data_IF_315639134271
#
_entry.id   IF_315639134271
#
_cell.length_a   1.000
_cell.length_b   1.000
_cell.length_c   1.000
_cell.angle_alpha   90.00
_cell.angle_beta   90.00
_cell.angle_gamma   90.00
#
_symmetry.space_group_name_H-M   'P 1'
#
loop_
_entity.id
_entity.type
_entity.pdbx_description
1 polymer ?
#
# COMPACT_ATOMS: atom_id res chain seq x y z
N UNK A 1 39.18 -29.06 -5.90
CA UNK A 1 39.02 -27.69 -6.22
C UNK A 1 38.18 -27.41 -6.74
N UNK A 2 36.56 -28.13 -6.77
CA UNK A 2 35.51 -28.09 -7.53
C UNK A 2 34.42 -28.20 -6.07
N UNK A 3 34.56 -27.77 -5.34
CA UNK A 3 32.86 -27.81 -4.47
C UNK A 3 32.57 -26.34 -3.56
N UNK A 4 33.36 -24.98 -4.69
CA UNK A 4 33.28 -23.58 -3.88
C UNK A 4 32.41 -22.98 -4.92
N UNK A 5 31.80 -23.76 -5.87
CA UNK A 5 31.19 -22.91 -7.37
C UNK A 5 29.73 -23.00 -6.88
N UNK A 6 28.85 -23.40 -5.72
CA UNK A 6 27.76 -23.26 -5.84
C UNK A 6 26.92 -22.28 -4.34
N UNK A 7 27.60 -21.22 -3.98
CA UNK A 7 26.80 -20.79 -3.53
C UNK A 7 26.52 -19.35 -4.21
N UNK A 8 25.36 -18.69 -4.79
CA UNK A 8 25.24 -17.91 -4.48
C UNK A 8 24.30 -16.91 -3.65
N UNK A 9 24.84 -15.58 -3.44
CA UNK A 9 24.33 -14.75 -2.48
C UNK A 9 25.27 -14.34 -1.07
N UNK A 10 26.11 -13.79 -1.14
CA UNK A 10 26.91 -12.96 -0.02
C UNK A 10 25.60 -13.06 0.90
N UNK A 11 26.15 -12.75 1.81
CA UNK A 11 25.37 -12.42 3.41
C UNK A 11 25.58 -10.88 3.33
N UNK A 12 24.62 -10.12 2.72
CA UNK A 12 23.99 -9.01 3.46
C UNK A 12 23.18 -9.43 4.18
N UNK A 13 24.06 -8.85 5.38
CA UNK A 13 23.86 -8.37 6.95
C UNK A 13 22.87 -7.47 6.95
N UNK A 14 22.11 -7.52 5.79
CA UNK A 14 20.55 -5.70 6.33
C UNK A 14 20.13 -6.46 7.36
N UNK A 15 20.06 -5.57 8.09
CA UNK A 15 18.89 -5.25 9.42
C UNK A 15 17.31 -5.32 8.70
N UNK A 16 17.06 -6.40 8.59
CA UNK A 16 15.34 -6.62 7.90
C UNK A 16 14.99 -7.04 9.01
N UNK A 17 14.09 -6.74 9.37
CA UNK A 17 12.81 -7.29 10.52
C UNK A 17 12.25 -8.28 10.50
N UNK A 18 12.54 -9.61 11.03
CA UNK A 18 12.24 -10.42 11.21
C UNK A 18 12.78 -11.87 9.54
N UNK A 19 14.01 -11.12 9.09
CA UNK A 19 14.27 -12.18 8.27
C UNK A 19 14.48 -13.65 7.70
N UNK A 20 15.25 -13.88 8.97
CA UNK A 20 15.57 -15.24 9.20
C UNK A 20 15.00 -15.77 9.85
N UNK A 21 13.15 -15.50 10.40
CA UNK A 21 11.77 -16.14 10.73
C UNK A 21 11.61 -16.66 9.52
N UNK A 22 11.31 -15.25 8.73
CA UNK A 22 10.39 -15.71 6.88
C UNK A 22 11.02 -16.53 6.39
N UNK A 23 12.80 -16.41 6.18
CA UNK A 23 13.42 -17.59 5.78
C UNK A 23 13.56 -18.87 6.10
N UNK A 24 13.43 -18.75 7.63
CA UNK A 24 12.51 -20.23 7.94
C UNK A 24 11.02 -20.83 7.68
N UNK A 25 10.21 -19.85 7.59
CA UNK A 25 8.63 -20.25 7.07
C UNK A 25 8.91 -20.61 5.59
N UNK A 26 9.32 -19.65 5.04
CA UNK A 26 9.68 -20.13 3.70
C UNK A 26 10.13 -21.57 2.98
N UNK A 27 10.99 -22.12 3.76
CA UNK A 27 11.53 -23.24 3.89
C UNK A 27 10.43 -24.28 4.47
N UNK A 28 10.36 -24.46 5.44
CA UNK A 28 8.99 -25.19 5.76
C UNK A 28 7.34 -25.31 5.80
N UNK A 29 6.76 -23.93 5.48
CA UNK A 29 5.51 -23.46 4.54
C UNK A 29 5.35 -23.12 3.06
N UNK A 30 6.62 -23.58 2.79
CA UNK A 30 6.64 -22.70 1.18
C UNK A 30 5.43 -21.16 1.01
N UNK A 31 5.41 -20.82 -0.35
CA UNK A 31 6.00 -19.36 -0.74
C UNK A 31 4.38 -18.48 -0.77
N UNK A 32 3.40 -19.39 -0.63
CA UNK A 32 1.80 -18.72 -0.19
C UNK A 32 1.62 -18.24 1.23
N UNK A 33 1.85 -19.09 1.97
CA UNK A 33 2.01 -18.95 3.36
C UNK A 33 2.88 -17.48 3.74
N UNK A 34 4.20 -17.44 3.11
CA UNK A 34 5.48 -16.52 2.82
C UNK A 34 4.89 -15.59 2.95
N UNK A 35 4.09 -15.54 1.88
CA UNK A 35 2.91 -13.90 1.14
C UNK A 35 2.67 -13.11 1.98
N UNK A 36 2.00 -13.94 2.87
CA UNK A 36 0.80 -13.26 3.75
C UNK A 36 2.17 -12.63 5.03
N UNK A 37 3.00 -13.33 5.45
CA UNK A 37 4.34 -12.25 6.34
C UNK A 37 4.74 -11.51 5.34
N UNK A 38 4.86 -11.79 4.14
CA UNK A 38 5.78 -10.48 3.75
C UNK A 38 4.91 -9.40 3.29
N UNK A 39 3.42 -9.40 3.53
CA UNK A 39 2.60 -8.38 3.03
C UNK A 39 2.14 -7.56 4.45
N UNK A 40 2.10 -8.72 5.49
CA UNK A 40 1.76 -8.23 6.84
C UNK A 40 3.18 -7.02 7.50
N UNK A 41 4.85 -7.45 6.74
CA UNK A 41 5.46 -6.80 7.33
C UNK A 41 5.37 -5.47 6.45
N UNK A 42 5.04 -5.56 5.20
CA UNK A 42 4.79 -4.34 4.03
C UNK A 42 4.63 -3.53 5.24
N UNK A 43 3.12 -3.60 5.19
CA UNK A 43 2.35 -3.20 6.03
C UNK A 43 2.81 -2.23 7.64
N UNK A 44 3.54 -3.01 8.20
CA UNK A 44 4.02 -2.72 9.51
C UNK A 44 4.93 -1.52 9.10
N UNK A 45 5.79 -1.87 7.47
CA UNK A 45 6.86 -0.36 7.71
C UNK A 45 6.22 0.72 7.18
N UNK A 46 5.00 0.53 6.82
CA UNK A 46 4.04 1.94 6.18
C UNK A 46 3.30 2.31 7.63
N UNK A 47 3.12 1.68 8.28
CA UNK A 47 2.32 2.29 9.81
C UNK A 47 3.74 2.72 10.94
N UNK A 48 4.95 2.14 10.26
CA UNK A 48 5.51 2.36 10.98
C UNK A 48 6.22 4.31 10.40
N UNK A 49 6.33 4.20 9.25
CA UNK A 49 6.69 5.54 8.49
C UNK A 49 5.35 6.57 8.87
N UNK A 50 4.13 6.15 8.84
CA UNK A 50 3.08 7.00 8.92
C UNK A 50 3.29 7.34 10.53
N UNK A 51 3.28 6.57 11.71
CA UNK A 51 3.84 7.18 12.82
C UNK A 51 5.34 8.18 13.17
N UNK A 52 6.03 7.52 12.35
CA UNK A 52 7.35 8.74 12.18
C UNK A 52 6.96 9.93 11.88
N UNK A 53 6.43 10.02 10.63
CA UNK A 53 5.70 11.48 10.23
C UNK A 53 4.83 11.95 10.88
N UNK A 54 4.14 11.41 11.48
CA UNK A 54 2.62 12.16 13.07
C UNK A 54 3.54 12.15 13.75
N UNK A 55 4.98 11.37 14.62
CA UNK A 55 5.56 11.62 16.07
C UNK A 55 6.42 13.03 15.70
N UNK A 56 6.84 13.06 14.46
CA UNK A 56 7.71 14.08 14.46
C UNK A 56 7.58 15.38 14.27
N UNK A 57 6.86 15.55 13.26
CA UNK A 57 5.97 17.01 13.07
C UNK A 57 4.84 17.06 13.67
N UNK A 58 4.02 16.65 14.16
CA UNK A 58 2.70 16.82 15.31
C UNK A 58 2.74 16.42 16.92
N UNK A 59 3.26 15.35 16.89
CA UNK A 59 3.30 14.88 18.35
C UNK A 59 4.21 15.17 18.95
N UNK A 60 5.53 15.40 18.77
CA UNK A 60 6.72 15.65 19.41
C UNK A 60 6.91 17.24 19.58
N UNK A 61 6.13 18.17 18.84
CA UNK A 61 5.93 19.72 18.87
C UNK A 61 5.06 20.05 20.10
N UNK A 62 3.82 19.29 20.16
CA UNK A 62 2.62 18.93 20.80
C UNK A 62 3.07 19.06 22.64
N UNK A 63 4.16 17.38 23.08
CA UNK A 63 4.12 17.54 23.75
C UNK A 63 5.23 18.37 24.19
N UNK A 64 5.83 18.92 24.18
CA UNK A 64 7.08 19.82 24.25
C UNK A 64 6.12 20.97 24.66
N UNK A 65 4.85 21.30 24.29
CA UNK A 65 4.00 22.69 24.16
C UNK A 65 2.62 22.31 24.60
N UNK A 66 2.42 21.60 25.46
CA UNK A 66 1.09 21.62 25.64
C UNK A 66 0.59 22.21 25.56
N UNK A 67 -0.87 22.69 25.60
CA UNK A 67 -1.96 23.59 24.85
C UNK A 67 -2.64 23.94 26.87
N UNK A 68 -3.22 25.12 27.34
CA UNK A 68 -3.04 25.11 28.71
C UNK A 68 -4.90 24.27 28.89
N UNK A 69 -4.35 23.79 30.24
CA UNK A 69 -5.82 22.84 30.34
C UNK A 69 -6.77 23.80 30.47
N UNK A 70 -8.06 23.65 29.83
CA UNK A 70 -9.29 23.85 29.87
C UNK A 70 -9.68 23.62 31.35
N UNK A 71 -10.55 24.34 31.82
CA UNK A 71 -10.90 24.31 33.13
C UNK A 71 -12.16 23.66 32.93
N UNK A 72 -12.78 21.95 32.98
CA UNK A 72 -14.10 21.57 32.54
C UNK A 72 -13.99 21.03 34.47
N UNK A 73 -15.45 21.58 34.74
CA UNK A 73 -16.07 20.88 35.74
C UNK A 73 -16.25 19.13 35.67
N UNK A 74 -15.58 18.69 37.09
CA UNK A 74 -16.11 17.25 37.53
C UNK A 74 -17.45 16.90 37.30
N UNK A 75 -17.53 16.40 36.32
CA UNK A 75 -19.07 15.39 35.97
C UNK A 75 -18.98 14.07 36.39
N UNK A 76 -18.88 13.23 37.22
CA UNK A 76 -19.14 11.63 37.25
C UNK A 76 -18.14 11.22 36.70
N UNK A 77 -17.28 10.12 37.47
CA UNK A 77 -16.07 9.70 36.42
C UNK A 77 -16.32 8.27 36.33
N UNK A 78 -17.54 7.68 37.02
CA UNK A 78 -18.03 6.47 36.56
C UNK A 78 -18.17 5.77 35.07
N UNK A 79 -18.99 6.86 34.18
CA UNK A 79 -19.27 6.41 32.58
C UNK A 79 -18.12 6.62 31.19
N UNK A 80 -17.76 7.34 32.47
CA UNK A 80 -16.53 7.72 31.01
C UNK A 80 -15.36 6.61 30.41
N UNK A 81 -15.01 6.30 31.17
CA UNK A 81 -14.50 4.58 30.43
C UNK A 81 -15.08 3.81 30.05
N UNK A 82 -16.41 3.84 29.78
CA UNK A 82 -17.34 3.75 28.39
C UNK A 82 -17.71 4.13 27.42
N UNK A 83 -17.96 5.53 27.49
CA UNK A 83 -18.24 6.35 26.57
C UNK A 83 -17.34 6.62 25.52
N UNK A 84 -16.18 6.81 26.04
CA UNK A 84 -14.52 6.93 25.42
C UNK A 84 -14.62 8.54 25.49
N UNK A 85 -15.56 9.37 26.03
CA UNK A 85 -15.62 11.06 26.24
C UNK A 85 -14.67 11.17 27.30
N UNK A 86 -14.08 12.41 27.73
CA UNK A 86 -13.29 13.05 29.12
C UNK A 86 -11.77 12.56 28.80
N UNK A 87 -11.15 12.16 29.65
CA UNK A 87 -9.86 12.07 29.66
C UNK A 87 -8.98 11.66 28.39
N UNK A 88 -9.79 10.56 27.95
CA UNK A 88 -9.54 10.15 26.43
C UNK A 88 -9.12 11.27 25.30
N UNK A 89 -10.30 12.21 25.28
CA UNK A 89 -10.59 13.29 24.50
C UNK A 89 -9.55 14.72 24.32
N UNK A 90 -8.81 14.72 25.48
CA UNK A 90 -7.79 15.60 25.78
C UNK A 90 -6.95 14.85 25.70
N UNK A 91 -6.09 13.53 25.33
CA UNK A 91 -4.83 12.72 25.19
C UNK A 91 -4.67 13.35 23.48
N UNK A 92 -3.44 12.91 23.63
CA UNK A 92 -2.39 13.51 22.33
C UNK A 92 -2.99 12.16 21.20
N UNK A 93 -3.87 11.28 21.44
CA UNK A 93 -4.23 10.17 20.51
C UNK A 93 -5.27 11.32 19.67
N UNK A 94 -6.03 11.98 20.43
CA UNK A 94 -7.15 12.51 19.35
C UNK A 94 -6.95 14.32 18.88
N UNK A 95 -7.81 13.95 17.74
CA UNK A 95 -7.10 15.09 17.35
C UNK A 95 -7.49 16.37 18.15
N UNK A 96 -8.72 16.30 19.47
CA UNK A 96 -9.01 17.20 20.04
C UNK A 96 -8.07 17.94 21.18
N UNK A 97 -7.02 17.51 21.18
CA UNK A 97 -6.01 18.12 22.28
C UNK A 97 -5.01 19.01 21.18
N UNK A 98 -4.83 19.01 19.80
CA UNK A 98 -4.17 19.79 19.12
C UNK A 98 -4.57 21.25 18.52
N UNK A 99 -5.00 21.54 20.07
CA UNK A 99 -5.42 23.41 19.72
C UNK A 99 -4.38 24.13 20.24
N UNK A 100 -4.41 25.32 19.73
CA UNK A 100 -3.71 26.35 19.10
C UNK A 100 -3.65 27.40 20.81
N UNK A 101 -2.32 27.30 21.18
CA UNK A 101 -1.83 28.09 22.08
C UNK A 101 -2.07 29.19 22.09
N UNK A 102 -2.65 30.40 22.06
CA UNK A 102 -2.63 31.06 22.04
C UNK A 102 -1.74 31.86 23.42
N UNK A 103 -0.33 32.24 22.64
CA UNK A 103 1.02 32.80 23.13
C UNK A 103 0.72 33.72 24.75
N UNK A 104 -0.86 34.21 25.07
CA UNK A 104 -0.69 34.91 26.42
C UNK A 104 -0.77 33.96 27.51
N UNK A 105 -0.57 32.80 27.88
CA UNK A 105 0.26 32.21 29.38
C UNK A 105 1.45 31.20 29.28
N UNK A 106 2.49 31.54 28.41
CA UNK A 106 3.93 30.90 28.62
C UNK A 106 4.70 31.52 29.50
N UNK A 107 4.38 31.04 31.15
CA UNK A 107 4.70 31.34 31.96
C UNK A 107 6.04 30.33 31.92
N UNK A 108 7.54 31.33 31.22
CA UNK A 108 8.97 31.36 31.26
C UNK A 108 9.69 30.98 32.46
N UNK A 109 9.79 29.05 32.90
CA UNK A 109 10.53 29.04 33.89
C UNK A 109 11.25 27.81 33.63
N UNK A 110 11.06 26.71 32.53
CA UNK A 110 11.80 25.35 31.89
C UNK A 110 11.49 25.28 30.31
N UNK A 111 10.10 26.08 30.09
CA UNK A 111 10.05 24.78 28.52
C UNK A 111 10.17 25.74 27.31
N UNK A 112 11.17 25.11 26.43
CA UNK A 112 11.56 25.71 25.35
C UNK A 112 10.10 25.42 24.32
N UNK A 113 10.34 27.14 24.75
CA UNK A 113 8.98 27.69 23.39
C UNK A 113 9.18 27.57 22.35
N UNK A 114 9.20 26.85 20.65
CA UNK A 114 9.89 27.82 19.87
C UNK A 114 8.62 28.64 19.68
N UNK A 115 8.74 29.81 18.95
CA UNK A 115 8.33 31.44 19.04
C UNK A 115 7.83 30.57 17.22
N UNK A 116 6.42 30.70 17.06
CA UNK A 116 5.67 30.67 15.77
C UNK A 116 5.62 29.24 15.37
N UNK A 117 5.67 27.87 15.87
CA UNK A 117 5.26 26.63 15.45
C UNK A 117 4.09 26.64 15.50
N UNK A 118 3.40 27.25 14.06
CA UNK A 118 1.73 26.60 13.83
C UNK A 118 1.03 25.30 13.55
N UNK A 119 0.51 24.99 14.78
CA UNK A 119 0.30 23.50 15.24
C UNK A 119 -1.05 23.06 13.62
N UNK A 120 -1.82 24.01 14.01
CA UNK A 120 -2.78 23.87 12.58
C UNK A 120 -2.63 24.17 11.05
N UNK A 121 -1.09 24.81 10.50
CA UNK A 121 -1.25 24.62 9.88
C UNK A 121 -0.13 23.14 9.29
N UNK A 122 0.87 22.25 10.46
CA UNK A 122 1.40 21.98 10.39
C UNK A 122 0.43 20.40 10.24
N UNK A 123 -0.61 20.34 11.07
CA UNK A 123 -1.72 19.24 10.82
C UNK A 123 -1.70 18.71 9.52
N UNK A 124 -2.50 20.05 8.42
CA UNK A 124 -2.64 19.69 7.11
C UNK A 124 -1.48 19.65 6.03
N UNK A 125 -0.05 19.96 6.42
CA UNK A 125 0.74 19.41 5.79
C UNK A 125 1.12 18.14 6.49
N UNK A 126 1.51 17.68 7.40
CA UNK A 126 1.83 16.64 7.55
C UNK A 126 0.99 15.20 7.28
N UNK A 127 -0.44 15.35 7.74
CA UNK A 127 -1.72 14.56 7.10
C UNK A 127 -1.17 14.64 5.42
N UNK A 128 -1.24 15.67 5.03
CA UNK A 128 -1.24 16.16 3.57
C UNK A 128 0.18 15.11 2.78
N UNK A 129 1.61 15.63 3.79
CA UNK A 129 2.57 14.56 3.03
C UNK A 129 2.60 13.15 3.62
N UNK A 130 2.19 13.13 4.67
CA UNK A 130 2.13 11.25 4.99
C UNK A 130 1.46 10.87 3.78
N UNK A 131 0.40 10.89 3.55
CA UNK A 131 -0.46 10.73 2.43
C UNK A 131 0.05 10.62 1.25
N UNK A 132 0.70 11.76 0.37
CA UNK A 132 1.27 12.17 -0.04
C UNK A 132 2.87 10.79 -0.80
N UNK A 133 3.31 10.79 0.61
CA UNK A 133 4.21 9.62 0.21
C UNK A 133 4.12 8.32 0.86
N UNK A 134 2.81 7.86 0.78
CA UNK A 134 2.40 6.34 1.25
C UNK A 134 1.54 6.23 -0.14
N UNK A 135 1.41 7.11 -1.02
CA UNK A 135 1.01 6.80 -2.56
C UNK A 135 2.22 7.02 -3.53
N UNK A 136 3.41 7.61 -3.25
CA UNK A 136 4.13 7.37 -4.00
C UNK A 136 5.11 5.90 -3.40
N UNK A 137 5.08 5.67 -2.55
CA UNK A 137 5.85 4.53 -2.02
C UNK A 137 5.04 3.05 -2.18
N UNK A 138 3.25 3.35 -3.07
CA UNK A 138 2.43 2.33 -2.76
C UNK A 138 2.86 2.31 -4.61
N UNK A 139 2.93 3.56 -5.83
CA UNK A 139 3.07 3.41 -6.62
C UNK A 139 4.71 2.59 -7.23
N UNK A 140 5.43 3.00 -6.52
CA UNK A 140 7.13 3.08 -6.62
C UNK A 140 6.65 1.49 -6.37
N UNK A 141 6.38 0.65 -5.32
CA UNK A 141 5.71 -0.95 -4.96
C UNK A 141 5.82 -1.20 -5.93
N UNK A 142 4.34 -1.13 -6.38
CA UNK A 142 3.71 -1.50 -7.73
C UNK A 142 4.94 -1.64 -8.63
N UNK A 143 5.09 -0.78 -9.59
CA UNK A 143 5.98 -0.36 -10.54
C UNK A 143 7.33 -1.62 -10.69
N UNK A 144 7.95 -1.35 -9.31
CA UNK A 144 9.24 -2.46 -8.84
C UNK A 144 8.70 -3.98 -9.12
N UNK A 145 7.83 -4.41 -8.56
CA UNK A 145 6.87 -5.37 -8.74
C UNK A 145 6.75 -5.96 -9.86
N UNK A 146 6.21 -4.90 -10.17
CA UNK A 146 6.05 -5.20 -11.82
C UNK A 146 7.54 -5.21 -13.01
N UNK A 147 8.19 -4.79 -12.58
CA UNK A 147 9.73 -5.00 -13.56
C UNK A 147 10.20 -6.47 -12.77
N UNK A 148 10.54 -6.46 -11.55
CA UNK A 148 10.94 -7.67 -11.26
C UNK A 148 10.06 -9.32 -11.85
N UNK A 149 8.82 -8.68 -11.95
CA UNK A 149 7.94 -10.28 -12.67
C UNK A 149 8.00 -10.11 -14.03
N UNK A 150 8.81 -9.30 -15.10
CA UNK A 150 9.56 -9.58 -16.19
C UNK A 150 10.48 -10.48 -15.86
N UNK A 151 11.31 -10.95 -15.06
CA UNK A 151 12.72 -11.56 -15.30
C UNK A 151 12.15 -12.70 -15.15
N UNK A 152 11.05 -13.37 -14.34
CA UNK A 152 10.84 -14.50 -14.37
C UNK A 152 9.24 -15.26 -15.39
N UNK A 153 10.37 -15.28 -16.39
CA UNK A 153 9.67 -16.21 -17.49
C UNK A 153 9.85 -17.41 -17.21
N UNK A 154 9.58 -18.34 -16.44
CA UNK A 154 9.29 -19.33 -16.62
C UNK A 154 7.47 -20.21 -16.52
N UNK A 155 7.54 -21.16 -17.26
CA UNK A 155 5.97 -21.26 -17.81
C UNK A 155 5.48 -22.20 -16.81
N UNK A 156 4.25 -21.80 -15.99
CA UNK A 156 3.91 -22.48 -15.23
C UNK A 156 1.96 -22.34 -14.91
N UNK A 157 1.90 -23.23 -15.38
CA UNK A 157 0.05 -23.61 -15.62
C UNK A 157 -0.39 -23.37 -14.29
N UNK A 158 -1.73 -21.80 -14.83
CA UNK A 158 -2.48 -21.46 -13.82
C UNK A 158 -3.33 -22.70 -12.77
N UNK A 159 -3.13 -22.59 -11.77
CA UNK A 159 -3.95 -23.10 -11.05
C UNK A 159 -4.51 -22.56 -10.16
N UNK A 160 -6.03 -22.16 -9.67
CA UNK A 160 -6.76 -21.36 -8.42
C UNK A 160 -6.58 -22.04 -7.15
N UNK A 161 -5.60 -20.96 -6.07
CA UNK A 161 -5.04 -21.42 -5.25
C UNK A 161 -6.09 -20.81 -4.33
N UNK A 162 -6.64 -21.66 -2.86
CA UNK A 162 -7.63 -21.59 -2.60
C UNK A 162 -7.67 -20.64 -1.37
N UNK A 163 -9.01 -20.47 -1.08
CA UNK A 163 -9.61 -19.03 -0.75
C UNK A 163 -9.54 -18.38 0.77
N UNK A 164 -8.85 -19.04 1.88
CA UNK A 164 -8.43 -19.34 2.99
C UNK A 164 -7.51 -18.13 3.38
N UNK A 165 -6.53 -17.68 3.08
CA UNK A 165 -5.09 -17.22 3.15
C UNK A 165 -5.91 -15.49 2.74
N UNK A 166 -6.49 -15.65 1.66
CA UNK A 166 -7.28 -14.56 1.14
C UNK A 166 -8.25 -13.31 2.22
N UNK A 167 -8.91 -14.24 2.91
CA UNK A 167 -9.74 -13.52 3.91
C UNK A 167 -8.86 -12.88 4.98
N UNK A 168 -7.77 -13.69 5.52
CA UNK A 168 -6.52 -12.81 6.27
C UNK A 168 -5.78 -11.51 5.65
N UNK A 169 -5.75 -11.87 4.47
CA UNK A 169 -5.14 -10.83 3.65
C UNK A 169 -6.01 -9.32 3.56
N UNK A 170 -7.38 -9.25 2.97
CA UNK A 170 -8.35 -8.87 3.24
C UNK A 170 -8.92 -8.00 4.70
N UNK A 171 -8.59 -8.49 5.72
CA UNK A 171 -8.99 -7.87 7.02
C UNK A 171 -7.59 -6.87 7.29
N UNK A 172 -6.48 -7.60 6.74
CA UNK A 172 -5.53 -6.70 6.77
C UNK A 172 -5.41 -5.35 6.34
N UNK A 173 -5.89 -5.43 4.76
CA UNK A 173 -6.08 -4.43 3.87
C UNK A 173 -7.60 -3.54 5.13
N UNK A 174 -8.38 -3.75 5.32
CA UNK A 174 -9.53 -3.00 5.88
C UNK A 174 -8.65 -2.65 6.95
N UNK A 175 -8.21 -3.09 8.11
CA UNK A 175 -7.13 -2.51 9.00
C UNK A 175 -7.07 -1.58 8.43
N UNK A 176 -5.81 -1.79 7.27
CA UNK A 176 -4.91 -0.26 6.57
C UNK A 176 -6.02 0.82 6.29
N UNK A 177 -7.12 0.83 5.97
CA UNK A 177 -8.07 1.35 5.22
C UNK A 177 -8.10 2.29 6.38
N UNK A 178 -9.27 1.94 7.40
CA UNK A 178 -9.34 2.81 8.59
C UNK A 178 -8.24 3.17 9.20
N UNK A 179 -7.13 2.69 9.30
CA UNK A 179 -5.62 3.33 9.58
C UNK A 179 -5.63 4.90 9.04
N UNK A 180 -5.65 4.86 7.61
CA UNK A 180 -5.97 6.05 6.24
C UNK A 180 -6.47 6.77 6.57
N UNK A 181 -8.24 6.12 7.02
CA UNK A 181 -9.27 7.12 7.23
C UNK A 181 -9.21 7.76 8.09
N UNK A 182 -8.97 7.04 9.44
CA UNK A 182 -9.07 7.64 10.79
C UNK A 182 -7.52 8.31 11.48
N UNK A 183 -6.67 8.12 10.27
CA UNK A 183 -5.38 9.25 10.79
C UNK A 183 -5.74 10.98 10.83
N UNK A 184 -6.56 11.33 10.24
CA UNK A 184 -7.09 12.87 10.15
C UNK A 184 -7.66 13.37 11.96
N UNK A 185 -8.22 11.93 12.51
CA UNK A 185 -9.22 12.32 13.71
C UNK A 185 -8.54 11.93 15.05
N UNK A 186 -7.21 11.19 14.28
CA UNK A 186 -6.42 10.56 15.54
C UNK A 186 -5.14 9.97 14.65
N UNK A 187 -3.85 10.62 15.12
CA UNK A 187 -2.56 10.87 14.34
C UNK A 187 -2.00 9.56 15.07
N UNK A 188 -2.00 9.43 16.26
CA UNK A 188 -1.70 7.88 17.04
C UNK A 188 -2.24 6.71 16.88
N UNK A 189 -3.38 6.56 16.08
CA UNK A 189 -3.59 5.33 15.02
C UNK A 189 -2.63 4.42 14.57
N UNK A 190 -1.43 4.87 13.91
CA UNK A 190 -0.65 3.88 13.56
C UNK A 190 0.28 3.12 14.33
N UNK A 191 0.05 3.77 15.78
CA UNK A 191 0.81 3.05 16.40
C UNK A 191 0.35 2.26 16.71
N UNK A 192 -1.31 2.28 17.21
CA UNK A 192 -1.96 1.01 17.86
C UNK A 192 -2.17 0.13 16.58
N UNK A 193 -1.85 0.50 15.19
CA UNK A 193 -2.20 -0.59 14.36
C UNK A 193 -0.49 -1.17 13.87
N UNK A 194 0.56 -0.68 14.68
CA UNK A 194 1.64 -0.93 14.36
C UNK A 194 2.09 -2.30 15.87
N UNK A 195 1.19 -2.50 17.01
CA UNK A 195 0.95 -2.88 18.05
C UNK A 195 -0.01 -4.27 17.94
N UNK A 196 -1.38 -4.40 16.78
CA UNK A 196 -1.85 -4.95 16.23
C UNK A 196 -1.67 -5.88 15.41
N UNK A 197 -0.09 -5.35 14.49
CA UNK A 197 0.43 -5.93 13.19
C UNK A 197 1.68 -7.35 14.03
N UNK A 198 2.22 -6.20 15.01
CA UNK A 198 3.27 -6.97 15.90
C UNK A 198 2.44 -8.74 15.96
N UNK A 199 1.79 -7.84 17.26
CA UNK A 199 1.04 -9.28 18.12
C UNK A 199 0.27 -10.34 16.95
N UNK A 200 -0.39 -9.84 16.10
CA UNK A 200 -0.40 -10.98 15.02
C UNK A 200 -0.02 -11.73 14.09
N UNK A 201 1.41 -11.03 14.00
CA UNK A 201 2.66 -11.83 13.06
C UNK A 201 2.87 -12.91 14.24
N UNK A 202 3.19 -12.35 15.67
CA UNK A 202 3.87 -13.36 16.32
C UNK A 202 2.66 -14.99 16.56
N UNK A 203 0.77 -14.18 16.73
CA UNK A 203 0.14 -15.19 16.79
C UNK A 203 -0.19 -16.03 15.85
N UNK A 204 -0.27 -15.67 14.58
CA UNK A 204 -0.01 -16.38 13.32
C UNK A 204 1.25 -17.15 12.89
N UNK A 205 2.66 -16.53 13.32
CA UNK A 205 3.79 -17.35 13.41
C UNK A 205 3.39 -18.42 14.64
N UNK A 206 2.98 -18.13 15.72
CA UNK A 206 2.69 -19.88 16.78
C UNK A 206 1.71 -20.70 16.13
N UNK A 207 0.45 -19.92 15.61
CA UNK A 207 -0.50 -20.79 15.06
C UNK A 207 0.11 -21.81 14.03
N UNK A 208 1.15 -21.46 13.26
CA UNK A 208 1.66 -22.19 11.82
C UNK A 208 2.05 -22.97 12.57
N UNK A 209 3.72 -22.44 13.46
CA UNK A 209 4.15 -23.66 14.24
C UNK A 209 3.72 -24.40 15.33
N UNK A 210 2.23 -24.28 15.77
CA UNK A 210 1.78 -25.42 16.51
C UNK A 210 0.90 -26.38 15.48
N UNK A 211 0.35 -26.02 14.58
CA UNK A 211 -0.55 -26.91 13.75
C UNK A 211 0.87 -27.62 12.60
N UNK A 212 2.21 -28.27 13.35
CA UNK A 212 2.81 -28.76 12.24
C UNK A 212 2.50 -30.36 11.88
N UNK A 213 1.85 -30.22 10.53
CA UNK A 213 1.77 -30.73 9.02
C UNK A 213 2.80 -30.19 7.85
N UNK A 214 3.89 -31.20 8.37
CA UNK A 214 4.88 -30.93 6.58
C UNK A 214 4.11 -30.72 5.60
N UNK A 215 3.83 -30.12 5.13
CA UNK A 215 3.56 -29.56 3.50
C UNK A 215 3.79 -31.12 2.43
N UNK A 216 2.89 -31.94 2.52
CA UNK A 216 3.53 -33.08 1.42
C UNK A 216 3.69 -32.45 -0.15
N UNK A 217 3.30 -31.35 -0.97
CA UNK A 217 3.66 -31.15 -2.17
C UNK A 217 5.07 -29.84 -2.01
N UNK A 218 5.38 -29.60 -2.65
CA UNK A 218 6.36 -28.26 -3.23
C UNK A 218 5.35 -27.39 -3.42
N UNK A 219 5.49 -26.37 -3.13
CA UNK A 219 4.21 -25.37 -3.10
C UNK A 219 5.08 -24.19 -3.80
N UNK A 220 4.83 -23.48 -4.76
CA UNK A 220 5.84 -22.84 -5.72
C UNK A 220 4.20 -21.09 -5.91
N UNK A 221 5.35 -20.05 -5.81
CA UNK A 221 5.13 -19.25 -5.73
C UNK A 221 3.91 -18.41 -5.75
N UNK A 222 3.06 -17.63 -5.09
CA UNK A 222 1.18 -17.41 -5.78
C UNK A 222 1.17 -16.26 -6.04
N UNK A 223 0.93 -15.96 -7.44
CA UNK A 223 0.26 -14.53 -7.90
C UNK A 223 -0.45 -13.76 -6.95
N UNK A 224 -1.13 -14.17 -6.12
CA UNK A 224 -1.92 -13.50 -5.11
C UNK A 224 -1.31 -12.25 -4.76
N UNK A 225 0.27 -11.89 -4.33
CA UNK A 225 0.65 -10.69 -3.81
C UNK A 225 0.37 -9.51 -4.73
N UNK A 226 0.31 -9.82 -6.22
CA UNK A 226 0.28 -8.80 -6.85
C UNK A 226 -1.32 -8.13 -7.16
N UNK A 227 -2.23 -9.19 -6.73
CA UNK A 227 -3.64 -8.98 -6.83
C UNK A 227 -4.26 -8.11 -5.41
N UNK A 228 -3.58 -8.33 -3.97
CA UNK A 228 -3.24 -7.04 -2.93
C UNK A 228 -3.20 -5.98 -2.88
N UNK A 229 -1.98 -6.01 -3.72
CA UNK A 229 -1.39 -4.43 -3.94
C UNK A 229 -2.46 -3.77 -4.85
N UNK A 230 -3.26 -4.21 -5.74
CA UNK A 230 -3.66 -3.15 -6.54
C UNK A 230 -4.99 -3.20 -5.83
N UNK A 231 -5.63 -4.21 -5.01
CA UNK A 231 -6.74 -4.31 -3.95
C UNK A 231 -6.41 -3.23 -2.62
N UNK A 232 -4.99 -2.91 -2.41
CA UNK A 232 -4.27 -1.98 -1.47
C UNK A 232 -4.21 -0.84 -2.18
N UNK A 233 -3.79 -0.23 -3.23
CA UNK A 233 -3.75 0.84 -3.50
C UNK A 233 -5.20 1.68 -4.43
N UNK A 234 -5.92 0.69 -5.28
CA UNK A 234 -6.99 1.41 -6.45
C UNK A 234 -8.45 1.84 -5.37
N UNK A 235 -9.14 0.48 -4.59
CA UNK A 235 -10.04 1.09 -4.30
C UNK A 235 -9.67 1.67 -2.76
N UNK A 236 -9.05 1.00 -1.74
CA UNK A 236 -8.33 1.05 -0.55
C UNK A 236 -7.77 2.62 -0.27
N UNK A 237 -6.83 2.89 -0.96
CA UNK A 237 -6.00 4.37 -0.69
C UNK A 237 -6.71 4.59 -1.45
N UNK A 238 -7.45 5.10 -2.44
CA UNK A 238 -7.37 5.98 -3.29
C UNK A 238 -9.03 6.41 -2.56
N UNK A 239 -10.10 5.11 -1.76
CA UNK A 239 -11.27 5.54 -1.20
C UNK A 239 -11.16 6.40 0.29
N UNK A 240 -9.83 6.31 0.32
CA UNK A 240 -9.58 6.71 1.60
C UNK A 240 -8.98 8.08 1.73
N UNK A 241 -8.40 8.46 0.50
CA UNK A 241 -7.91 9.65 0.21
C UNK A 241 -8.94 10.53 -0.19
N UNK A 242 -9.90 10.04 -0.65
CA UNK A 242 -11.17 10.85 -1.62
C UNK A 242 -12.08 11.22 0.01
N UNK A 243 -11.97 10.34 1.15
CA UNK A 243 -12.84 10.59 2.00
C UNK A 243 -12.04 11.93 3.04
N UNK A 244 -10.64 11.68 3.26
CA UNK A 244 -10.07 12.80 4.00
C UNK A 244 -9.98 13.72 3.52
N UNK A 245 -9.79 13.96 1.79
CA UNK A 245 -10.00 15.39 1.37
C UNK A 245 -11.50 16.09 1.02
N UNK A 246 -12.59 15.47 1.46
CA UNK A 246 -14.02 15.57 1.56
C UNK A 246 -13.91 16.20 2.85
N UNK A 247 -13.55 15.49 3.90
CA UNK A 247 -13.83 15.66 5.46
C UNK A 247 -12.89 17.37 6.06
N UNK A 248 -12.18 17.25 5.20
CA UNK A 248 -10.99 18.41 5.09
C UNK A 248 -11.40 20.28 4.37
N UNK A 249 -12.56 19.55 3.36
CA UNK A 249 -13.09 20.41 2.20
C UNK A 249 -14.62 20.95 3.12
N UNK A 250 -15.87 19.99 3.17
CA UNK A 250 -16.78 19.94 3.89
C UNK A 250 -17.40 20.18 5.08
N UNK A 251 -16.55 19.43 5.66
CA UNK A 251 -17.13 19.17 7.58
C UNK A 251 -16.25 20.43 8.31
N UNK A 252 -17.52 21.02 8.77
CA UNK A 252 -17.22 22.10 10.03
C UNK A 252 -16.18 21.76 10.91
N UNK A 253 -15.01 21.81 11.32
CA UNK A 253 -14.84 21.90 12.95
C UNK A 253 -15.45 22.56 13.85
N UNK A 254 -15.16 21.79 14.93
CA UNK A 254 -15.94 22.06 16.06
C UNK A 254 -15.47 23.02 16.68
N UNK A 255 -16.05 23.79 17.44
CA UNK A 255 -16.22 25.29 17.93
C UNK A 255 -15.23 24.86 19.23
N UNK A 256 -15.40 23.80 19.80
CA UNK A 256 -14.68 23.94 21.41
C UNK A 256 -13.34 23.03 21.58
N UNK A 257 -12.93 22.29 20.62
CA UNK A 257 -11.75 21.75 20.56
C UNK A 257 -11.08 21.44 19.25
N UNK A 258 -9.70 20.89 19.04
CA UNK A 258 -8.54 20.87 18.07
C UNK A 258 -8.28 21.75 17.63
N UNK A 259 -7.66 21.64 16.53
CA UNK A 259 -6.74 23.04 15.82
C UNK A 259 -7.16 23.78 14.89
N UNK A 260 -8.51 23.53 14.59
CA UNK A 260 -9.28 24.22 13.03
C UNK A 260 -10.58 24.93 14.49
N UNK A 261 -10.62 24.85 15.65
CA UNK A 261 -11.22 25.47 16.46
C UNK A 261 -11.90 27.05 15.36
N UNK A 262 -13.40 27.42 15.30
CA UNK A 262 -13.35 28.74 15.11
C UNK A 262 -13.05 28.88 13.69
N UNK A 263 -12.80 28.17 13.19
CA UNK A 263 -13.15 27.87 11.17
C UNK A 263 -14.24 27.07 10.56
N UNK A 264 -14.55 27.92 9.72
CA UNK A 264 -15.52 27.35 9.02
C UNK A 264 -14.98 26.05 7.78
N UNK A 265 -13.85 25.43 7.68
CA UNK A 265 -13.09 24.52 7.16
C UNK A 265 -11.62 24.46 7.10
N UNK A 266 -11.16 22.68 7.06
CA UNK A 266 -10.01 23.02 7.86
C UNK A 266 -9.16 23.91 6.85
N UNK A 267 -9.27 23.25 5.48
CA UNK A 267 -8.37 24.05 4.00
C UNK A 267 -8.78 25.48 3.96
N UNK A 268 -9.23 26.35 4.94
CA UNK A 268 -9.72 27.52 4.70
C UNK A 268 -8.46 28.07 5.72
N UNK A 269 -7.40 27.90 6.60
CA UNK A 269 -6.81 27.96 6.85
C UNK A 269 -5.32 28.08 6.22
N UNK A 270 -5.31 27.00 5.05
CA UNK A 270 -4.21 26.76 4.20
C UNK A 270 -4.79 28.09 2.98
N UNK A 271 -5.43 28.27 2.76
CA UNK A 271 -5.56 29.60 2.14
C UNK A 271 -5.47 30.78 2.47
N UNK A 272 -5.58 30.88 3.56
CA UNK A 272 -4.65 32.21 4.49
C UNK A 272 -3.51 32.28 4.26
N UNK A 273 -3.00 31.08 4.70
CA UNK A 273 -1.43 31.15 4.88
C UNK A 273 -1.33 31.25 2.90
N UNK A 274 -1.42 30.41 2.12
CA UNK A 274 -1.30 30.80 0.73
C UNK A 274 -1.34 32.63 0.33
N UNK A 275 -2.18 32.83 0.42
CA UNK A 275 -2.34 34.58 0.24
C UNK A 275 -1.64 35.43 0.69
N UNK A 276 -0.99 35.09 1.91
CA UNK A 276 -0.53 35.72 2.95
C UNK A 276 1.07 35.65 2.04
N UNK A 277 1.64 34.63 2.03
CA UNK A 277 2.25 34.47 0.80
C UNK A 277 2.63 35.08 -0.30
N UNK A 278 2.02 35.06 -1.11
CA UNK A 278 1.85 35.71 -2.34
C UNK A 278 1.45 37.35 -2.12
N UNK A 279 1.25 37.95 -1.30
CA UNK A 279 1.61 39.47 -0.94
C UNK A 279 2.89 39.33 -0.31
N UNK A 280 3.31 38.47 0.23
CA UNK A 280 4.60 39.01 0.88
C UNK A 280 5.62 38.62 -0.13
N UNK A 281 5.39 38.06 -0.98
CA UNK A 281 6.53 37.51 -2.31
C UNK A 281 6.04 37.44 -3.50
N UNK A 282 6.14 38.66 -4.49
CA UNK A 282 5.39 38.49 -5.62
C UNK A 282 6.13 37.23 -6.30
N UNK A 283 6.93 36.08 -6.45
CA UNK A 283 7.29 35.63 -7.04
C UNK A 283 6.16 34.12 -6.94
N UNK A 284 5.55 34.20 -5.72
CA UNK A 284 4.73 33.24 -5.30
C UNK A 284 3.23 33.66 -5.18
N UNK A 285 3.37 34.48 -6.04
CA UNK A 285 1.37 34.95 -6.66
C UNK A 285 1.01 33.61 -7.48
N UNK A 286 1.59 33.05 -8.21
CA UNK A 286 0.90 31.83 -8.90
C UNK A 286 0.40 30.86 -8.07
N UNK A 287 1.04 30.97 -6.79
CA UNK A 287 0.66 29.82 -5.92
C UNK A 287 -0.86 29.55 -5.03
N UNK A 288 -0.92 31.15 -5.15
CA UNK A 288 -2.59 31.68 -4.77
C UNK A 288 -3.22 31.31 -5.38
N UNK A 289 -3.27 32.13 -6.98
CA UNK A 289 -3.74 31.89 -8.20
C UNK A 289 -4.06 30.15 -8.29
N UNK A 290 -3.34 29.56 -8.16
CA UNK A 290 -3.64 27.84 -8.42
C UNK A 290 -3.72 27.38 -7.32
N UNK A 291 -3.92 27.62 -5.97
CA UNK A 291 -4.78 27.21 -4.84
C UNK A 291 -5.82 27.67 -5.33
N UNK A 292 -6.48 28.98 -5.58
CA UNK A 292 -7.96 29.00 -5.45
C UNK A 292 -8.70 28.74 -6.85
N UNK A 293 -7.92 28.51 -7.61
CA UNK A 293 -8.26 27.68 -8.96
C UNK A 293 -8.74 26.54 -8.74
N UNK A 294 -7.86 25.46 -8.54
CA UNK A 294 -7.60 24.54 -8.22
C UNK A 294 -7.96 23.62 -7.21
N UNK A 295 -8.00 24.23 -6.05
CA UNK A 295 -8.36 23.51 -4.34
C UNK A 295 -9.67 24.10 -4.40
N UNK A 296 -10.67 25.26 -4.68
CA UNK A 296 -11.50 25.79 -4.18
C UNK A 296 -13.06 25.22 -5.05
N UNK A 297 -12.18 25.14 -6.49
CA UNK A 297 -13.09 23.80 -6.94
C UNK A 297 -13.32 22.64 -7.09
N UNK A 298 -14.55 22.30 -6.15
CA UNK A 298 -14.89 20.69 -6.53
C UNK A 298 -14.59 20.17 -7.44
N UNK A 299 -15.44 20.55 -8.50
CA UNK A 299 -15.33 19.83 -10.09
C UNK A 299 -13.50 19.73 -10.62
N UNK A 300 -12.52 20.60 -10.22
CA UNK A 300 -11.28 20.33 -10.76
C UNK A 300 -10.57 19.25 -10.09
N UNK A 301 -10.63 19.12 -8.97
CA UNK A 301 -10.15 18.32 -7.56
C UNK A 301 -10.69 16.66 -8.12
N UNK A 302 -12.34 16.63 -8.56
CA UNK A 302 -12.76 15.37 -9.08
C UNK A 302 -12.07 15.17 -10.59
N UNK A 303 -12.34 15.79 -11.31
CA UNK A 303 -11.70 16.12 -12.71
C UNK A 303 -9.99 15.60 -12.62
N UNK A 304 -9.55 15.59 -11.76
CA UNK A 304 -8.06 15.54 -11.66
C UNK A 304 -8.22 14.49 -11.01
N UNK A 305 -8.22 14.04 -9.68
CA UNK A 305 -8.66 12.49 -9.14
C UNK A 305 -8.68 11.35 -10.35
N UNK A 306 -10.15 11.57 -11.11
CA UNK A 306 -10.21 10.56 -12.19
C UNK A 306 -9.31 10.72 -12.89
N UNK A 307 -8.78 11.49 -13.30
CA UNK A 307 -8.10 11.63 -14.57
C UNK A 307 -6.82 10.80 -14.07
N UNK A 308 -5.99 11.06 -12.63
CA UNK A 308 -4.83 10.41 -11.99
C UNK A 308 -5.37 8.46 -12.30
N UNK A 309 -6.69 8.61 -11.48
CA UNK A 309 -7.16 7.18 -11.21
C UNK A 309 -6.97 6.57 -13.19
N UNK A 310 -7.59 7.44 -14.46
CA UNK A 310 -7.41 6.84 -15.48
C UNK A 310 -6.06 6.40 -16.44
N UNK A 311 -5.29 7.77 -15.54
CA UNK A 311 -3.84 7.28 -16.08
C UNK A 311 -2.76 5.99 -15.71
N UNK A 312 -3.58 5.99 -14.35
CA UNK A 312 -2.96 5.22 -13.28
C UNK A 312 -3.68 3.45 -14.01
N UNK A 313 -4.67 3.23 -14.44
CA UNK A 313 -5.68 2.57 -14.60
C UNK A 313 -5.19 1.77 -16.05
N UNK A 314 -4.41 2.86 -17.17
CA UNK A 314 -4.25 2.69 -18.61
C UNK A 314 -2.56 2.65 -18.45
N UNK A 315 -1.90 2.73 -17.32
CA UNK A 315 -0.92 2.53 -17.32
C UNK A 315 -0.68 1.14 -16.99
N UNK A 316 -1.44 0.74 -15.88
CA UNK A 316 -1.79 -0.54 -15.64
C UNK A 316 -1.91 -1.20 -16.36
N UNK A 317 -3.12 -1.46 -17.62
CA UNK A 317 -3.74 -2.06 -18.47
C UNK A 317 -2.87 -2.39 -19.51
N UNK A 318 -1.45 -1.22 -19.83
CA UNK A 318 -0.42 -1.42 -20.51
C UNK A 318 0.54 -2.19 -19.95
N UNK A 319 1.00 -1.82 -18.54
CA UNK A 319 1.45 -3.29 -18.13
C UNK A 319 1.27 -4.41 -18.13
N UNK A 320 0.05 -4.54 -18.20
CA UNK A 320 -0.14 -5.95 -18.32
C UNK A 320 -0.59 -6.80 -19.49
N UNK A 321 -1.03 -6.06 -20.56
CA UNK A 321 -0.99 -6.06 -22.18
C UNK A 321 0.52 -6.23 -22.56
N UNK A 322 1.17 -5.31 -22.69
CA UNK A 322 2.94 -5.83 -22.96
C UNK A 322 3.58 -7.16 -22.68
N UNK A 323 2.89 -7.72 -21.16
CA UNK A 323 3.73 -8.98 -20.84
C UNK A 323 2.72 -10.63 -21.36
N UNK A 324 1.60 -10.13 -22.11
CA UNK A 324 0.88 -10.90 -22.85
C UNK A 324 1.62 -11.09 -24.66
N UNK A 325 2.03 -10.17 -24.93
CA UNK A 325 2.65 -9.38 -26.32
C UNK A 325 4.09 -10.47 -26.21
N UNK A 326 4.63 -10.27 -25.32
CA UNK A 326 6.09 -11.00 -24.95
C UNK A 326 5.84 -12.51 -24.98
N UNK A 327 4.90 -12.84 -23.91
CA UNK A 327 4.71 -14.57 -23.93
C UNK A 327 4.34 -14.90 -25.12
N UNK A 328 3.39 -14.30 -26.43
CA UNK A 328 3.16 -14.81 -27.84
C UNK A 328 4.67 -14.55 -28.16
N UNK A 329 5.74 -13.62 -28.32
CA UNK A 329 6.73 -13.73 -29.37
C UNK A 329 7.26 -14.98 -29.01
N UNK A 330 7.74 -15.37 -27.75
CA UNK A 330 8.51 -16.51 -26.93
C UNK A 330 7.85 -17.69 -27.11
N UNK A 331 6.15 -17.94 -27.28
CA UNK A 331 5.84 -19.03 -27.94
C UNK A 331 5.89 -19.46 -29.52
N UNK A 332 6.26 -18.32 -29.98
CA UNK A 332 6.89 -17.88 -31.79
C UNK A 332 7.96 -18.57 -31.87
N UNK A 333 8.67 -18.07 -30.97
CA UNK A 333 9.96 -18.31 -31.32
C UNK A 333 10.20 -20.33 -31.39
N UNK A 334 9.80 -20.08 -29.93
CA UNK A 334 9.91 -21.71 -29.60
C UNK A 334 9.17 -22.87 -30.70
N UNK A 335 8.34 -22.73 -30.97
CA UNK A 335 7.50 -23.39 -31.93
C UNK A 335 8.21 -23.27 -33.52
N UNK A 336 8.78 -21.71 -33.85
CA UNK A 336 9.70 -21.78 -34.94
C UNK A 336 10.93 -22.56 -34.69
N UNK A 337 11.67 -22.70 -33.45
CA UNK A 337 12.82 -23.39 -32.89
C UNK A 337 12.54 -25.00 -32.69
N UNK A 338 11.45 -25.31 -32.63
CA UNK A 338 10.83 -27.37 -32.63
C UNK A 338 10.89 -27.56 -33.84
N UNK A 339 10.23 -26.68 -35.23
CA UNK A 339 9.92 -26.60 -36.47
C UNK A 339 11.38 -27.42 -37.14
N UNK A 340 12.60 -26.13 -36.56
CA UNK A 340 13.68 -26.10 -37.33
C UNK A 340 14.77 -27.35 -37.07
N UNK A 341 14.03 -27.61 -35.27
CA UNK A 341 14.69 -29.45 -34.80
C UNK A 341 14.01 -31.00 -35.30
N UNK A 342 12.48 -30.24 -35.63
CA UNK A 342 12.15 -31.43 -36.65
C UNK A 342 12.63 -31.61 -38.22
N UNK A 343 12.88 -30.87 -38.57
CA UNK A 343 13.47 -30.63 -39.45
C UNK A 343 14.85 -31.48 -39.72
N UNK A 344 15.64 -30.46 -38.75
CA UNK A 344 17.11 -31.41 -38.90
C UNK A 344 16.95 -32.73 -38.67
N UNK A 345 16.06 -33.30 -37.48
CA UNK A 345 16.51 -34.42 -37.24
C UNK A 345 15.78 -35.82 -37.77
N UNK A 346 14.57 -35.08 -39.33
CA UNK A 346 14.03 -35.92 -40.36
C UNK A 346 14.59 -34.92 -41.20
N UNK A 347 15.53 -35.08 -42.14
CA UNK A 347 15.90 -34.49 -43.41
C UNK A 347 15.18 -35.44 -44.55
N UNK A 348 14.59 -34.87 -45.05
CA UNK A 348 13.90 -35.00 -46.11
C UNK A 348 14.16 -35.62 -47.14
N UNK A 349 14.59 -37.20 -46.83
CA UNK A 349 15.29 -38.21 -47.89
C UNK A 349 14.98 -37.93 -49.54
N UNK A 350 15.06 -37.63 -49.83
CA UNK A 350 14.62 -37.58 -51.57
C UNK A 350 14.04 -39.00 -51.85
N UNK A 351 12.29 -38.70 -51.77
CA UNK A 351 11.75 -39.74 -53.03
C UNK A 351 11.43 -38.97 -54.51
N UNK A 352 12.92 -39.08 -55.15
CA UNK A 352 12.61 -39.04 -56.37
C UNK A 352 12.76 -40.25 -56.68
N UNK A 353 11.61 -41.33 -56.17
CA UNK A 353 11.33 -42.78 -56.55
C UNK A 353 9.98 -42.85 -57.51
N UNK A 354 10.28 -42.77 -59.19
CA UNK A 354 9.44 -43.14 -59.70
C UNK A 354 8.94 -44.78 -59.57
N UNK A 355 7.56 -44.77 -59.18
CA UNK A 355 6.94 -45.69 -59.29
C UNK A 355 5.28 -46.08 -59.19
N UNK A 356 5.12 -45.58 -60.78
CA UNK A 356 4.19 -46.57 -61.53
C UNK A 356 3.67 -47.50 -61.26
N UNK A 357 2.95 -48.05 -60.06
CA UNK A 357 1.48 -49.27 -60.37
C UNK A 357 0.58 -49.13 -59.85
N UNK A 358 -0.28 -48.94 -60.43
CA UNK A 358 -1.87 -49.63 -60.68
C UNK A 358 -2.48 -50.22 -59.07
N UNK A 359 -3.67 -49.24 -58.89
CA UNK A 359 -4.79 -49.17 -58.48
C UNK A 359 -6.04 -49.70 -58.80
N UNK A 360 -6.16 -50.68 -59.70
CA UNK A 360 -7.21 -51.32 -60.47
C UNK A 360 -7.91 -52.52 -60.04
N UNK A 361 -9.20 -52.34 -59.31
CA UNK A 361 -10.25 -54.16 -59.82
C UNK A 361 -9.70 -54.76 -58.55
N UNK A 362 -11.12 -54.73 -58.13
CA UNK A 362 -12.10 -55.51 -57.28
C UNK A 362 -11.42 -56.74 -56.26
N UNK A 363 -11.98 -56.93 -55.00
CA UNK A 363 -12.87 -58.49 -55.03
C UNK A 363 -13.14 -58.60 -54.19
N UNK A 364 -14.72 -58.76 -53.87
CA UNK A 364 -15.97 -59.33 -53.12
C UNK A 364 -15.43 -60.06 -51.41
N UNK A 365 -16.71 -59.96 -51.06
CA UNK A 365 -16.92 -60.94 -50.03
C UNK A 365 -16.38 -61.71 -48.27
N UNK A 366 -16.76 -61.60 -47.38
CA UNK A 366 -18.26 -62.26 -47.00
C UNK A 366 -18.75 -61.49 -45.25
N UNK A 367 -19.53 -61.58 -45.09
CA UNK A 367 -20.46 -61.53 -44.11
C UNK A 367 -20.59 -62.76 -43.33
N UNK A 368 -21.16 -62.57 -42.08
CA UNK A 368 -21.93 -63.48 -41.29
C UNK A 368 -21.68 -64.59 -40.70
N UNK A 369 -21.79 -65.49 -39.55
CA UNK A 369 -23.53 -64.79 -38.72
C UNK A 369 -22.88 -64.15 -37.64
#
# INVERSE_FOLDING_TARGET
MIRSICDPVSQQKSIQLWQGVLKNISAHFGTGVLSYFIFLRRLLHFNILLFLINGLFLILPQISNPPSPKNKHTTTADLWMLTGMGVLTDSVMFYGHYANSTNENCQAETKLCPENYNIPLAYIFTIGAGMFITCVLLVYRFKLKLLFSKDVNITLRKRKLEFDIARDVLELIYGQTLVWFGVLFSPLLPAVQIGKLFLLFYFKKSSLMMNFQPPRKHWRATQMSTFFIKLLFFPSFTGALACVIYTMWRVRPSSDCGPFSNLHSMLRLGKKWIRGLGRSKPSMFWLSWAYNHLVDNPLFLFITAGLFLTIIYIHMQVLDGQKMIIVRLQEQIDNVSIMSLVENCFPRGDQNVTTRSKFTGNTTLVGTP
#
